data_IF_517328746436
#
_entry.id   IF_517328746436
#
_cell.length_a   1.000
_cell.length_b   1.000
_cell.length_c   1.000
_cell.angle_alpha   90.00
_cell.angle_beta   90.00
_cell.angle_gamma   90.00
#
_symmetry.space_group_name_H-M   'P 1'
#
loop_
_entity.id
_entity.type
_entity.pdbx_description
1 polymer ?
#
# COMPACT_ATOMS: atom_id res chain seq x y z
N UNK A 1 -0.68 1.60 6.70
CA UNK A 1 0.32 1.48 7.22
C UNK A 1 0.91 0.32 6.98
N UNK A 2 2.20 0.75 6.85
CA UNK A 2 3.71 -0.34 6.63
C UNK A 2 3.85 -0.84 7.45
N UNK A 3 3.57 -2.34 7.97
CA UNK A 3 4.21 -3.41 8.76
C UNK A 3 5.18 -4.09 8.57
N UNK A 4 6.50 -4.43 9.61
CA UNK A 4 7.13 -5.58 9.55
C UNK A 4 7.27 -6.25 10.49
N UNK A 5 8.15 -7.49 10.42
CA UNK A 5 8.13 -8.45 11.12
C UNK A 5 8.76 -9.56 10.88
N UNK A 6 9.97 -9.94 12.19
CA UNK A 6 10.78 -10.95 11.80
C UNK A 6 10.06 -12.49 12.26
N UNK A 7 10.48 -13.97 11.89
CA UNK A 7 9.76 -14.77 12.16
C UNK A 7 10.78 -15.91 13.00
N UNK A 8 9.84 -16.70 14.12
CA UNK A 8 11.37 -17.11 15.14
C UNK A 8 11.50 -18.54 14.07
N UNK A 9 12.86 -18.39 14.11
CA UNK A 9 13.84 -19.92 13.38
C UNK A 9 13.31 -20.96 14.27
N UNK A 10 13.04 -21.02 15.33
CA UNK A 10 13.03 -22.57 16.32
C UNK A 10 11.63 -23.54 15.91
N UNK A 11 10.76 -23.02 15.48
CA UNK A 11 9.56 -23.51 15.42
C UNK A 11 9.11 -24.29 13.88
N UNK A 12 10.66 -23.91 12.99
CA UNK A 12 10.73 -25.25 12.16
C UNK A 12 11.58 -26.10 12.55
N UNK A 13 11.13 -27.33 13.31
CA UNK A 13 11.33 -28.62 14.08
C UNK A 13 13.10 -29.21 13.63
N UNK A 14 14.00 -28.40 13.96
CA UNK A 14 15.39 -29.26 13.88
C UNK A 14 16.36 -28.84 15.29
N UNK A 15 16.76 -29.93 15.06
CA UNK A 15 18.10 -30.25 16.65
C UNK A 15 19.33 -29.40 16.71
N UNK A 16 20.05 -29.62 17.92
CA UNK A 16 21.09 -29.03 18.22
C UNK A 16 22.68 -28.92 16.95
N UNK A 17 22.66 -27.97 17.14
CA UNK A 17 23.73 -27.59 15.79
C UNK A 17 23.54 -26.45 14.68
N UNK A 18 22.29 -25.82 14.77
CA UNK A 18 21.84 -25.28 13.72
C UNK A 18 22.36 -23.95 12.89
N UNK A 19 22.17 -23.80 11.85
CA UNK A 19 22.82 -22.22 10.62
C UNK A 19 21.65 -21.83 10.20
N UNK A 20 20.69 -21.82 11.18
CA UNK A 20 19.60 -21.34 10.58
C UNK A 20 18.93 -19.70 11.12
N UNK A 21 18.48 -18.77 10.57
CA UNK A 21 18.24 -17.80 10.77
C UNK A 21 16.47 -17.50 10.25
N UNK A 22 16.13 -16.48 10.82
CA UNK A 22 14.76 -15.68 10.65
C UNK A 22 14.44 -15.71 9.17
N UNK A 23 12.88 -15.21 8.96
CA UNK A 23 12.82 -14.99 7.48
C UNK A 23 12.31 -13.40 8.49
N UNK A 24 12.81 -12.47 7.45
CA UNK A 24 11.84 -11.01 7.37
C UNK A 24 10.95 -10.72 6.42
N UNK A 25 9.47 -10.01 6.96
CA UNK A 25 8.84 -9.82 6.44
C UNK A 25 8.57 -8.11 6.39
N UNK A 26 7.83 -7.67 5.28
CA UNK A 26 7.32 -6.20 5.24
C UNK A 26 6.13 -6.30 4.45
N UNK A 27 5.01 -5.43 4.89
CA UNK A 27 3.63 -5.63 4.44
C UNK A 27 2.91 -4.25 4.38
N UNK A 28 2.92 -4.06 3.30
CA UNK A 28 1.92 -2.78 3.06
C UNK A 28 0.20 -2.71 3.10
N UNK A 29 -0.65 -2.35 4.12
CA UNK A 29 -1.65 -3.01 4.51
C UNK A 29 -2.57 -2.02 3.67
N UNK A 30 -2.53 -0.94 2.74
CA UNK A 30 -3.29 -0.02 1.95
C UNK A 30 -2.95 -1.07 0.35
N UNK A 31 -1.80 -1.13 -0.15
CA UNK A 31 -1.55 -1.63 -1.58
C UNK A 31 -1.91 -3.56 -1.21
N UNK A 32 -1.54 -3.95 -0.25
CA UNK A 32 -1.55 -5.65 -0.23
C UNK A 32 -0.39 -6.27 -0.69
N UNK A 33 1.17 -5.33 -0.95
CA UNK A 33 2.20 -5.75 -1.41
C UNK A 33 3.26 -6.45 -0.15
N UNK A 34 2.86 -7.56 -0.72
CA UNK A 34 3.84 -8.22 0.69
C UNK A 34 5.09 -8.90 -0.04
N UNK A 35 5.87 -8.78 1.02
CA UNK A 35 7.68 -9.20 0.24
C UNK A 35 8.07 -10.20 1.72
N UNK A 36 8.40 -11.11 1.49
CA UNK A 36 9.11 -12.27 2.60
C UNK A 36 10.23 -12.20 2.07
N UNK A 37 11.47 -11.86 2.94
CA UNK A 37 12.61 -12.17 2.80
C UNK A 37 13.09 -13.86 3.51
N UNK A 38 13.34 -14.56 2.91
CA UNK A 38 13.43 -16.13 3.51
C UNK A 38 14.67 -15.69 4.00
N UNK A 39 15.59 -16.08 4.77
CA UNK A 39 16.76 -15.85 5.53
C UNK A 39 17.27 -17.75 5.89
N UNK A 40 16.60 -18.21 6.09
CA UNK A 40 16.87 -19.64 6.66
C UNK A 40 17.69 -20.64 5.58
N UNK A 41 18.40 -21.48 6.16
CA UNK A 41 19.49 -21.98 5.34
C UNK A 41 18.83 -23.76 4.89
N UNK A 42 19.46 -24.32 4.37
CA UNK A 42 19.50 -26.24 4.98
C UNK A 42 17.89 -26.84 4.74
N UNK A 43 16.85 -26.20 4.02
CA UNK A 43 15.53 -26.97 4.18
C UNK A 43 15.44 -27.68 3.42
N UNK A 44 15.03 -28.99 3.54
CA UNK A 44 15.19 -30.15 2.71
C UNK A 44 13.85 -30.31 2.17
N UNK A 45 12.56 -29.42 2.16
CA UNK A 45 11.60 -29.75 1.46
C UNK A 45 11.20 -28.29 0.59
N UNK A 46 11.25 -28.54 -0.67
CA UNK A 46 10.48 -27.52 -1.66
C UNK A 46 11.59 -26.31 -1.93
N UNK A 47 12.40 -26.38 -2.75
CA UNK A 47 13.44 -25.22 -2.87
C UNK A 47 14.14 -24.52 -1.76
N UNK A 48 14.49 -25.45 -0.98
CA UNK A 48 15.78 -24.45 0.50
C UNK A 48 16.27 -23.50 -0.09
N UNK A 49 16.17 -22.94 -1.27
CA UNK A 49 17.00 -21.68 -1.86
C UNK A 49 16.64 -20.44 -0.76
N UNK A 50 17.39 -19.67 -0.03
CA UNK A 50 16.89 -18.22 0.23
C UNK A 50 16.68 -17.31 -0.69
N UNK A 51 15.85 -16.28 -0.75
CA UNK A 51 15.08 -15.92 -1.64
C UNK A 51 14.17 -14.51 -0.99
N UNK A 52 13.97 -13.21 -1.46
CA UNK A 52 13.42 -12.57 -1.36
C UNK A 52 12.18 -12.72 -2.33
N UNK A 53 10.88 -13.02 -2.08
CA UNK A 53 9.81 -13.66 -2.73
C UNK A 53 9.15 -11.70 -2.59
N UNK A 54 8.47 -11.56 -3.42
CA UNK A 54 7.22 -10.66 -4.12
C UNK A 54 6.12 -10.96 -4.45
N UNK A 55 5.44 -10.68 -3.53
CA UNK A 55 3.82 -11.18 -4.01
C UNK A 55 2.41 -9.63 -3.79
N UNK A 56 1.62 -9.77 -4.69
CA UNK A 56 0.91 -8.69 -4.98
C UNK A 56 -0.08 -9.19 -4.58
N UNK A 57 -1.55 -8.23 -4.23
CA UNK A 57 -3.00 -8.74 -3.48
C UNK A 57 -2.83 -9.61 -2.37
N UNK A 58 -1.59 -9.97 -1.35
CA UNK A 58 -1.71 -11.03 -0.56
C UNK A 58 -2.89 -10.11 1.10
N UNK A 59 -3.60 -10.87 1.48
CA UNK A 59 -4.48 -10.59 2.17
C UNK A 59 -3.43 -11.32 3.87
N UNK A 60 -3.25 -10.20 4.45
CA UNK A 60 -2.17 -10.59 5.80
C UNK A 60 -3.40 -10.76 6.88
N UNK A 61 -3.00 -11.73 8.12
CA UNK A 61 -3.47 -11.85 9.24
C UNK A 61 -2.83 -12.48 10.41
N UNK A 62 -3.04 -11.89 11.48
CA UNK A 62 -2.09 -12.75 13.04
C UNK A 62 -3.29 -13.27 13.66
N UNK A 63 -2.80 -14.25 14.14
CA UNK A 63 -3.73 -15.30 15.08
C UNK A 63 -2.66 -16.13 16.17
N UNK A 64 -2.85 -16.46 17.45
CA UNK A 64 -2.33 -16.87 18.57
C UNK A 64 -1.87 -18.46 17.92
N UNK A 65 -0.83 -18.53 18.92
CA UNK A 65 -0.37 -20.13 18.77
C UNK A 65 -1.21 -21.34 19.06
N UNK A 66 -2.11 -21.09 19.45
CA UNK A 66 -3.13 -21.61 20.52
C UNK A 66 -4.39 -21.95 19.35
N UNK A 67 -4.62 -21.26 18.83
CA UNK A 67 -5.67 -21.01 17.45
C UNK A 67 -5.08 -21.99 16.58
N UNK A 68 -3.51 -22.11 15.83
CA UNK A 68 -3.15 -22.82 15.34
C UNK A 68 -2.96 -24.33 15.95
N UNK A 69 -2.54 -24.35 16.84
CA UNK A 69 -2.69 -26.10 17.46
C UNK A 69 -4.36 -26.65 17.53
N UNK A 70 -5.01 -25.73 17.20
CA UNK A 70 -6.36 -25.78 16.94
C UNK A 70 -6.77 -26.00 15.42
N UNK A 71 -5.49 -25.93 14.66
CA UNK A 71 -5.86 -25.51 13.35
C UNK A 71 -6.87 -26.91 12.71
N UNK A 72 -6.39 -28.40 13.21
CA UNK A 72 -7.31 -29.25 12.63
C UNK A 72 -8.58 -29.11 12.97
N UNK A 73 -9.39 -28.54 13.82
CA UNK A 73 -10.21 -28.25 14.14
C UNK A 73 -11.24 -26.77 13.06
N UNK A 74 -10.35 -26.20 12.39
CA UNK A 74 -11.13 -25.27 11.27
C UNK A 74 -10.70 -25.76 10.13
N UNK A 75 -11.34 -26.07 9.21
CA UNK A 75 -11.46 -26.32 7.84
C UNK A 75 -10.99 -25.11 6.82
N UNK A 76 -10.39 -25.22 6.06
CA UNK A 76 -9.75 -24.29 5.14
C UNK A 76 -10.61 -23.24 4.70
N UNK A 77 -12.06 -24.26 4.40
CA UNK A 77 -13.52 -23.02 4.49
C UNK A 77 -13.89 -22.41 5.07
N UNK A 78 -13.12 -22.37 6.06
CA UNK A 78 -14.09 -21.31 7.20
C UNK A 78 -12.57 -19.74 6.92
N UNK A 79 -12.06 -19.66 6.32
CA UNK A 79 -10.92 -18.77 6.02
C UNK A 79 -11.55 -17.90 4.96
N UNK A 80 -11.69 -16.71 4.51
CA UNK A 80 -12.16 -16.11 3.75
C UNK A 80 -12.04 -14.58 3.80
N UNK A 81 -11.38 -13.62 2.40
CA UNK A 81 -10.72 -12.62 2.71
C UNK A 81 -12.22 -11.53 2.25
N UNK A 82 -12.27 -10.33 3.53
CA UNK A 82 -13.48 -9.41 3.00
C UNK A 82 -13.25 -9.30 2.06
N UNK A 83 -14.48 -8.49 1.33
CA UNK A 83 -14.06 -7.78 0.01
C UNK A 83 -14.47 -6.54 -0.01
N UNK A 84 -14.56 -5.62 1.33
CA UNK A 84 -14.54 -4.53 1.31
C UNK A 84 -13.32 -4.13 1.97
N UNK A 85 -12.57 -4.53 2.93
CA UNK A 85 -11.47 -4.31 3.66
C UNK A 85 -9.61 -5.12 3.30
N UNK A 86 -10.17 -6.16 2.34
CA UNK A 86 -9.09 -6.91 2.50
C UNK A 86 -8.44 -7.73 3.16
N UNK A 87 -8.94 -7.87 4.57
CA UNK A 87 -8.78 -8.65 5.51
C UNK A 87 -8.63 -10.56 5.74
N UNK A 88 -8.47 -10.85 6.36
CA UNK A 88 -8.35 -12.27 6.70
C UNK A 88 -9.74 -12.53 7.56
N UNK A 89 -10.07 -13.07 7.42
CA UNK A 89 -11.72 -13.53 8.32
C UNK A 89 -11.10 -15.24 8.44
N UNK A 90 -11.24 -15.38 10.04
CA UNK A 90 -12.10 -16.72 10.09
C UNK A 90 -13.53 -16.51 10.80
N UNK A 91 -14.26 -17.52 9.80
CA UNK A 91 -15.77 -17.58 10.43
C UNK A 91 -16.75 -15.98 10.26
N UNK A 92 -16.41 -15.28 9.76
CA UNK A 92 -16.19 -13.74 9.19
C UNK A 92 -15.79 -12.88 10.20
N UNK A 93 -14.86 -13.15 10.71
CA UNK A 93 -14.23 -12.60 11.86
C UNK A 93 -13.10 -12.41 11.60
N UNK A 94 -12.62 -10.87 11.74
CA UNK A 94 -11.18 -10.66 11.36
C UNK A 94 -9.94 -11.00 12.05
N UNK A 95 -9.37 -11.42 11.34
CA UNK A 95 -7.64 -11.92 12.32
C UNK A 95 -7.14 -10.38 12.83
N UNK A 96 -6.46 -10.13 13.44
CA UNK A 96 -5.42 -9.46 14.10
C UNK A 96 -4.62 -8.71 12.56
N UNK A 97 -4.75 -7.69 12.64
CA UNK A 97 -3.82 -6.65 11.47
C UNK A 97 -2.28 -6.47 12.54
N UNK A 98 -1.90 -6.68 13.48
CA UNK A 98 -1.08 -6.18 14.30
C UNK A 98 -0.07 -7.08 14.76
N UNK A 99 1.52 -7.63 14.03
CA UNK A 99 2.34 -8.65 14.26
C UNK A 99 2.43 -8.46 15.67
N UNK A 100 2.18 -9.64 16.78
CA UNK A 100 2.68 -9.91 18.15
C UNK A 100 3.24 -10.63 18.05
N UNK A 101 4.60 -11.15 19.01
CA UNK A 101 5.51 -11.79 19.31
C UNK A 101 4.55 -13.27 19.64
N UNK A 102 4.98 -14.19 19.40
CA UNK A 102 4.21 -15.92 19.08
C UNK A 102 2.87 -15.96 18.62
N UNK A 103 2.72 -14.73 17.82
CA UNK A 103 1.29 -14.89 16.89
C UNK A 103 1.89 -15.81 15.89
N UNK A 104 1.21 -16.74 14.64
CA UNK A 104 1.68 -16.98 13.62
C UNK A 104 0.53 -15.92 12.75
N UNK A 105 1.71 -16.05 11.06
CA UNK A 105 0.92 -15.11 10.17
C UNK A 105 0.01 -16.19 9.51
N UNK A 106 -0.82 -15.78 9.22
CA UNK A 106 -2.03 -16.42 8.12
C UNK A 106 -2.01 -15.76 6.98
N UNK A 107 -1.58 -16.20 5.97
CA UNK A 107 -1.99 -15.09 4.36
C UNK A 107 -2.32 -16.06 3.27
N UNK A 108 -2.96 -15.39 2.35
CA UNK A 108 -4.28 -15.38 1.44
C UNK A 108 -4.40 -15.00 0.64
N UNK A 109 -4.30 -15.44 -0.82
CA UNK A 109 -4.82 -14.75 -2.36
C UNK A 109 -5.63 -14.81 -2.30
N UNK A 110 -6.71 -13.60 -3.17
CA UNK A 110 -7.67 -13.25 -3.68
C UNK A 110 -8.08 -14.74 -4.14
N UNK A 111 -9.30 -15.27 -3.71
CA UNK A 111 -9.56 -16.65 -4.67
C UNK A 111 -9.10 -17.54 -4.12
N UNK A 112 -8.28 -17.88 -3.31
CA UNK A 112 -7.70 -19.12 -2.82
C UNK A 112 -8.31 -19.62 -1.81
N UNK A 113 -8.62 -21.38 -1.85
CA UNK A 113 -9.89 -21.96 -0.74
C UNK A 113 -8.59 -22.41 0.59
N UNK A 114 -7.37 -21.92 0.45
CA UNK A 114 -6.42 -22.96 1.33
C UNK A 114 -5.86 -21.55 1.85
N UNK A 115 -5.58 -20.86 3.30
CA UNK A 115 -4.56 -20.36 3.71
C UNK A 115 -2.98 -20.54 3.72
N UNK A 116 -2.31 -20.22 3.69
CA UNK A 116 -0.59 -20.31 4.24
C UNK A 116 -0.90 -20.05 5.71
N UNK A 117 -0.01 -20.84 6.42
CA UNK A 117 0.37 -19.95 7.90
C UNK A 117 2.05 -19.86 7.82
N UNK A 118 2.17 -19.18 7.99
CA UNK A 118 3.77 -19.02 8.23
C UNK A 118 4.27 -18.85 10.18
N UNK A 119 5.66 -19.50 10.19
CA UNK A 119 6.09 -19.43 11.19
C UNK A 119 5.58 -18.05 12.23
N UNK A 120 5.72 -18.47 13.35
CA UNK A 120 5.16 -17.58 14.48
C UNK A 120 6.10 -16.29 14.30
N UNK A 121 5.64 -15.21 14.51
CA UNK A 121 6.41 -13.91 14.76
C UNK A 121 7.44 -14.08 16.20
N UNK A 122 8.72 -13.62 15.95
CA UNK A 122 9.62 -13.53 16.66
C UNK A 122 9.31 -12.22 18.12
N UNK A 123 10.23 -12.50 18.95
CA UNK A 123 10.93 -11.43 19.83
C UNK A 123 11.86 -10.80 18.70
N UNK A 124 12.73 -9.58 19.41
CA UNK A 124 13.75 -8.79 18.85
C UNK A 124 14.72 -10.24 19.32
N UNK A 125 14.55 -10.33 20.78
CA UNK A 125 15.38 -11.25 21.35
C UNK A 125 15.90 -12.61 20.98
N UNK A 126 15.24 -13.06 20.15
CA UNK A 126 14.77 -14.11 19.50
C UNK A 126 14.70 -14.40 17.42
N UNK A 127 15.40 -13.13 16.86
CA UNK A 127 15.52 -13.20 16.16
C UNK A 127 16.98 -13.44 15.44
N UNK A 128 16.87 -14.34 14.54
CA UNK A 128 18.64 -14.59 14.39
C UNK A 128 18.53 -14.07 12.47
N UNK A 129 19.83 -13.39 12.15
CA UNK A 129 19.86 -12.55 11.33
C UNK A 129 21.10 -12.79 11.07
N UNK A 130 21.79 -12.53 9.80
CA UNK A 130 22.72 -13.17 9.27
C UNK A 130 24.12 -12.35 9.90
N UNK A 131 25.41 -12.86 9.74
CA UNK A 131 26.50 -11.52 10.69
C UNK A 131 26.46 -10.62 9.93
N UNK A 132 26.04 -9.45 10.56
CA UNK A 132 26.21 -8.04 10.18
C UNK A 132 25.38 -7.36 9.03
N UNK A 133 23.96 -8.47 9.35
CA UNK A 133 22.82 -7.86 8.63
C UNK A 133 21.75 -7.07 10.19
N UNK A 134 21.28 -6.57 9.50
CA UNK A 134 20.34 -6.10 10.49
C UNK A 134 18.98 -5.69 9.69
N UNK A 135 17.92 -5.39 10.54
CA UNK A 135 16.72 -5.03 9.62
C UNK A 135 16.30 -4.32 8.82
N UNK A 136 16.72 -3.01 9.01
CA UNK A 136 16.84 -1.65 8.10
C UNK A 136 17.50 -2.11 6.74
N UNK A 137 18.66 -2.90 7.01
CA UNK A 137 19.14 -3.60 5.48
C UNK A 137 18.40 -4.36 4.63
N UNK A 138 17.37 -5.28 5.35
CA UNK A 138 16.25 -6.07 5.17
C UNK A 138 15.33 -5.45 4.23
N UNK A 139 14.80 -4.12 5.22
CA UNK A 139 14.14 -2.97 4.53
C UNK A 139 14.12 -2.62 3.25
N UNK A 140 15.90 -1.92 2.90
CA UNK A 140 16.18 -1.79 1.35
C UNK A 140 16.19 -2.86 0.81
N UNK A 141 16.18 -3.85 0.72
CA UNK A 141 15.85 -5.05 -0.16
C UNK A 141 14.47 -5.51 -0.78
N UNK A 142 13.32 -5.19 0.40
CA UNK A 142 12.36 -5.16 0.69
C UNK A 142 11.52 -4.26 -0.18
N UNK A 143 11.60 -2.85 -0.44
CA UNK A 143 11.35 -2.11 -1.23
C UNK A 143 11.82 -1.88 -2.51
N UNK A 144 12.93 -2.49 -2.60
CA UNK A 144 13.68 -2.63 -4.11
C UNK A 144 12.66 -3.83 -4.76
N UNK A 145 12.41 -5.17 -3.95
CA UNK A 145 11.59 -6.07 -4.26
C UNK A 145 10.27 -5.63 -4.82
N UNK A 146 9.68 -4.54 -3.86
CA UNK A 146 8.01 -3.77 -4.58
C UNK A 146 8.22 -2.57 -5.49
N UNK A 147 9.18 -1.90 -5.98
CA UNK A 147 9.54 -1.10 -6.43
C UNK A 147 9.55 -1.99 -7.76
N UNK A 148 10.83 -3.28 -8.16
CA UNK A 148 11.14 -4.22 -9.14
C UNK A 148 9.84 -4.92 -9.05
N UNK A 149 8.50 -5.17 -8.72
CA UNK A 149 7.34 -6.17 -8.36
C UNK A 149 8.29 -7.40 -8.54
N UNK A 150 9.13 -7.61 -8.18
CA UNK A 150 9.38 -9.24 -8.46
C UNK A 150 10.50 -9.35 -7.03
N UNK A 151 10.40 -11.03 -6.78
CA UNK A 151 11.67 -11.54 -5.99
C UNK A 151 12.82 -11.96 -6.54
N UNK A 152 13.74 -12.07 -5.74
CA UNK A 152 15.48 -12.77 -6.28
C UNK A 152 15.68 -13.87 -5.51
N UNK A 153 16.48 -14.73 -6.27
CA UNK A 153 17.50 -16.05 -5.64
C UNK A 153 18.39 -15.04 -4.91
N UNK A 154 18.86 -15.24 -3.87
CA UNK A 154 20.04 -14.79 -2.96
C UNK A 154 20.87 -16.16 -2.86
N UNK A 155 20.68 -17.44 -2.48
CA UNK A 155 21.43 -18.25 -2.32
C UNK A 155 21.21 -19.46 -2.86
N UNK A 156 21.89 -20.67 -3.38
CA UNK A 156 21.17 -22.18 -2.93
C UNK A 156 20.89 -22.54 -1.32
N UNK A 157 20.42 -23.67 -1.48
CA UNK A 157 19.94 -24.57 -0.39
C UNK A 157 21.52 -24.76 0.34
N UNK A 158 22.37 -25.37 0.08
CA UNK A 158 23.75 -25.62 0.59
C UNK A 158 24.70 -24.43 1.04
N UNK A 159 24.52 -22.90 0.71
CA UNK A 159 25.17 -22.01 1.07
C UNK A 159 25.47 -22.17 2.38
N UNK A 160 26.54 -21.38 3.25
CA UNK A 160 27.10 -21.19 4.57
C UNK A 160 26.20 -19.90 4.90
N UNK A 161 26.13 -19.34 6.19
CA UNK A 161 25.61 -18.25 7.10
C UNK A 161 26.91 -17.08 6.74
N UNK A 162 28.04 -17.28 6.10
CA UNK A 162 29.30 -16.05 5.44
C UNK A 162 28.64 -15.93 4.30
N UNK A 163 28.59 -17.16 3.20
CA UNK A 163 27.77 -16.77 2.01
C UNK A 163 26.35 -15.70 1.85
N UNK A 164 25.61 -16.64 2.71
CA UNK A 164 24.47 -15.38 2.48
C UNK A 164 24.51 -13.91 3.29
N UNK A 165 24.93 -13.72 4.24
CA UNK A 165 25.90 -12.93 4.76
C UNK A 165 26.78 -12.09 3.63
N UNK A 166 27.37 -12.27 2.96
CA UNK A 166 27.98 -11.61 1.85
C UNK A 166 27.48 -11.21 0.64
N UNK A 167 25.83 -12.13 0.08
CA UNK A 167 25.57 -11.62 -0.65
C UNK A 167 24.26 -10.35 -0.53
N UNK A 168 23.82 -10.87 0.75
CA UNK A 168 23.21 -9.58 1.18
C UNK A 168 23.52 -8.23 1.62
N UNK A 169 25.05 -8.17 1.67
CA UNK A 169 25.58 -7.35 1.87
C UNK A 169 25.96 -6.25 0.89
N UNK A 170 26.18 -7.32 -0.33
CA UNK A 170 26.43 -7.35 -1.91
C UNK A 170 25.24 -6.54 -2.36
N UNK A 171 24.08 -7.31 -1.65
CA UNK A 171 22.55 -6.60 -2.70
C UNK A 171 22.31 -5.15 -2.32
N UNK A 172 22.42 -4.89 -0.86
CA UNK A 172 22.45 -3.39 0.16
C UNK A 172 23.43 -2.51 -0.63
N UNK A 173 24.76 -3.00 -0.75
CA UNK A 173 25.51 -2.07 -1.29
C UNK A 173 25.74 -1.59 -2.60
N UNK A 174 25.02 -2.62 -3.61
CA UNK A 174 23.99 -2.04 -4.85
C UNK A 174 22.32 -1.08 -4.77
N UNK A 175 22.03 -1.15 -3.82
CA UNK A 175 20.72 -0.72 -3.74
C UNK A 175 21.54 0.77 -3.13
N UNK A 176 22.31 0.86 -2.35
CA UNK A 176 22.66 2.33 -1.72
C UNK A 176 23.69 2.71 -2.43
N UNK A 177 24.34 2.06 -3.26
CA UNK A 177 25.53 2.68 -4.14
C UNK A 177 27.00 2.83 -3.30
N UNK A 178 27.14 1.60 -2.50
CA UNK A 178 28.10 2.39 -1.69
C UNK A 178 28.64 0.76 -1.10
N UNK A 179 30.15 0.65 -0.88
CA UNK A 179 30.42 -0.25 0.25
C UNK A 179 30.30 -0.38 1.23
N UNK A 180 29.32 -1.70 1.28
CA UNK A 180 28.61 -1.97 2.53
C UNK A 180 29.28 -1.20 4.24
N UNK A 181 30.71 -1.57 3.76
CA UNK A 181 32.16 -1.57 5.30
C UNK A 181 31.89 0.37 5.37
N UNK A 182 31.32 0.71 4.15
CA UNK A 182 31.29 2.19 4.46
C UNK A 182 29.88 3.10 4.48
N UNK A 183 28.69 2.51 4.25
CA UNK A 183 27.24 2.67 4.75
C UNK A 183 27.05 2.74 6.41
N UNK A 184 26.43 4.56 6.19
CA UNK A 184 25.92 5.08 7.39
C UNK A 184 24.78 4.85 7.83
N UNK A 185 23.87 4.81 8.83
CA UNK A 185 22.73 5.10 9.19
C UNK A 185 21.91 6.15 8.33
N UNK A 186 22.81 7.32 7.98
CA UNK A 186 22.27 7.95 6.90
C UNK A 186 21.91 7.51 5.56
N UNK A 187 22.60 7.10 5.28
CA UNK A 187 22.93 6.37 3.97
C UNK A 187 21.84 5.70 3.47
N UNK A 188 21.50 4.81 4.89
CA UNK A 188 20.29 4.21 4.55
C UNK A 188 19.20 4.47 4.51
N UNK A 189 18.97 5.41 5.64
CA UNK A 189 17.66 6.47 5.62
C UNK A 189 17.17 6.90 4.50
N UNK A 190 18.29 7.88 3.90
CA UNK A 190 18.14 8.32 2.80
C UNK A 190 17.46 7.19 1.60
N UNK A 191 17.89 6.33 1.21
CA UNK A 191 18.22 4.98 0.66
C UNK A 191 16.30 4.54 0.66
N UNK A 192 16.19 4.49 2.09
CA UNK A 192 14.57 4.44 2.16
C UNK A 192 13.49 5.21 2.29
N UNK A 193 14.13 6.37 2.35
CA UNK A 193 13.09 7.84 2.25
C UNK A 193 12.77 8.08 0.21
N UNK A 194 14.24 7.38 -0.03
CA UNK A 194 13.65 7.80 -1.49
C UNK A 194 13.02 6.46 -2.07
N UNK A 195 13.28 5.06 -1.67
CA UNK A 195 12.34 4.02 -2.14
C UNK A 195 11.23 4.21 -1.67
N UNK A 196 10.81 4.40 -0.44
CA UNK A 196 9.17 4.63 0.11
C UNK A 196 8.35 5.96 -0.79
N UNK A 197 9.40 7.10 -1.52
CA UNK A 197 8.99 7.87 -2.23
C UNK A 197 8.37 7.89 -3.54
N UNK A 198 9.27 6.73 -3.68
CA UNK A 198 8.83 6.80 -4.89
C UNK A 198 8.07 5.46 -5.66
N UNK A 199 8.24 4.39 -4.09
CA UNK A 199 6.71 3.25 -4.28
C UNK A 199 5.06 4.13 -3.55
N UNK A 200 5.37 5.10 -3.33
CA UNK A 200 4.03 5.88 -3.00
C UNK A 200 4.15 6.76 -4.36
N UNK A 201 4.61 6.90 -5.05
CA UNK A 201 4.30 7.68 -6.40
C UNK A 201 4.01 6.85 -7.09
N UNK A 202 4.54 5.27 -7.28
CA UNK A 202 3.92 4.66 -8.20
C UNK A 202 2.15 4.14 -8.30
N UNK A 203 1.98 4.26 -6.61
CA UNK A 203 0.41 3.94 -5.97
C UNK A 203 -0.11 5.13 -6.21
N UNK A 204 0.23 6.20 -6.13
CA UNK A 204 -0.55 7.18 -6.49
C UNK A 204 -1.31 7.22 -7.84
N UNK A 205 -0.31 7.07 -8.82
CA UNK A 205 -0.12 7.21 -10.51
C UNK A 205 -1.60 6.80 -11.19
N UNK A 206 -2.11 5.89 -10.73
CA UNK A 206 -3.05 5.39 -11.45
C UNK A 206 -4.59 5.96 -10.83
N UNK A 207 -4.35 6.84 -9.01
CA UNK A 207 -5.82 7.23 -8.80
C UNK A 207 -5.66 8.76 -9.48
N UNK A 208 -4.21 9.36 -9.97
CA UNK A 208 -3.87 10.79 -10.66
C UNK A 208 -4.90 10.51 -12.06
N UNK A 209 -4.34 9.29 -12.49
CA UNK A 209 -4.82 8.95 -13.78
C UNK A 209 -6.55 9.30 -14.37
N UNK A 210 -7.27 8.56 -13.16
CA UNK A 210 -8.50 7.99 -12.93
C UNK A 210 -9.10 9.61 -12.37
N UNK A 211 -8.39 10.76 -11.83
CA UNK A 211 -8.77 11.81 -11.67
C UNK A 211 -8.92 12.65 -12.68
N UNK A 212 -7.77 12.80 -13.37
CA UNK A 212 -7.56 13.46 -14.70
C UNK A 212 -8.72 12.91 -15.51
N UNK A 213 -8.64 12.19 -15.81
CA UNK A 213 -9.60 11.73 -16.45
C UNK A 213 -11.58 11.52 -16.65
N UNK A 214 -12.13 11.72 -15.53
CA UNK A 214 -12.44 12.08 -14.61
C UNK A 214 -12.86 14.02 -14.74
N UNK A 215 -11.53 14.45 -14.51
CA UNK A 215 -12.06 16.63 -14.75
C UNK A 215 -12.14 16.45 -16.52
N UNK A 216 -11.60 15.96 -17.44
CA UNK A 216 -11.77 15.90 -18.67
C UNK A 216 -13.66 15.73 -19.29
N UNK A 217 -13.84 15.09 -18.68
CA UNK A 217 -15.33 14.66 -18.42
C UNK A 217 -16.21 16.58 -17.73
N UNK A 218 -15.44 16.77 -17.22
CA UNK A 218 -15.79 18.26 -16.62
C UNK A 218 -15.93 19.20 -17.01
N UNK A 219 -14.31 19.47 -18.14
CA UNK A 219 -14.20 20.44 -19.14
C UNK A 219 -15.09 20.29 -20.32
N UNK A 220 -15.43 18.94 -20.94
CA UNK A 220 -16.80 18.74 -22.15
C UNK A 220 -17.79 19.13 -21.17
N UNK A 221 -17.87 19.57 -20.30
CA UNK A 221 -19.77 19.89 -19.48
C UNK A 221 -19.44 21.56 -19.36
N UNK A 222 -18.29 21.99 -19.03
CA UNK A 222 -17.98 23.19 -19.10
C UNK A 222 -18.70 23.96 -20.92
N UNK A 223 -17.48 23.51 -21.58
CA UNK A 223 -17.75 23.96 -23.25
C UNK A 223 -18.92 23.64 -23.51
N UNK A 224 -19.43 22.69 -23.31
CA UNK A 224 -20.85 22.56 -23.47
C UNK A 224 -21.92 23.40 -23.09
N UNK A 225 -22.15 23.71 -22.21
CA UNK A 225 -22.50 24.64 -20.91
C UNK A 225 -22.59 26.21 -21.80
N UNK A 226 -21.16 26.48 -21.65
CA UNK A 226 -20.93 28.19 -22.67
C UNK A 226 -21.63 28.17 -23.86
N UNK A 227 -21.72 26.58 -24.76
CA UNK A 227 -22.32 26.56 -26.19
C UNK A 227 -23.87 27.07 -26.23
N UNK A 228 -24.17 26.59 -25.20
CA UNK A 228 -25.51 26.47 -24.35
C UNK A 228 -26.04 28.00 -24.79
N UNK A 229 -25.32 28.35 -23.89
CA UNK A 229 -25.60 29.86 -23.21
C UNK A 229 -25.56 30.56 -24.74
N UNK A 230 -24.08 31.09 -24.93
CA UNK A 230 -23.46 31.61 -26.34
C UNK A 230 -23.93 31.56 -27.78
N UNK A 231 -24.30 29.90 -27.99
CA UNK A 231 -24.50 30.00 -29.33
C UNK A 231 -26.10 29.22 -29.81
N UNK A 232 -26.75 28.72 -29.15
CA UNK A 232 -27.82 27.81 -29.23
C UNK A 232 -29.23 29.03 -28.04
N UNK A 233 -28.60 29.98 -27.36
CA UNK A 233 -29.49 30.65 -26.82
C UNK A 233 -30.54 30.78 -25.45
N UNK A 234 -29.56 29.64 -24.31
CA UNK A 234 -30.11 29.54 -23.33
C UNK A 234 -29.77 30.87 -22.89
N UNK A 235 -31.16 31.12 -21.93
CA UNK A 235 -31.14 32.37 -21.13
C UNK A 235 -30.73 32.25 -19.83
N UNK A 236 -29.84 31.95 -18.96
CA UNK A 236 -29.72 30.97 -17.56
C UNK A 236 -30.43 32.21 -16.75
N UNK A 237 -30.54 31.85 -15.43
CA UNK A 237 -31.17 32.40 -14.44
C UNK A 237 -30.31 32.91 -13.88
N UNK A 238 -30.55 33.72 -12.39
CA UNK A 238 -29.45 34.53 -11.99
C UNK A 238 -28.49 33.23 -11.13
N UNK A 239 -29.52 32.38 -10.48
CA UNK A 239 -29.45 31.19 -9.50
C UNK A 239 -28.44 30.25 -10.60
N UNK A 240 -28.73 29.84 -11.72
CA UNK A 240 -27.82 29.03 -12.62
C UNK A 240 -26.64 29.44 -13.06
N UNK A 241 -27.05 30.83 -13.59
CA UNK A 241 -25.07 31.46 -14.04
C UNK A 241 -24.38 31.56 -12.60
N UNK A 242 -24.92 31.89 -11.13
CA UNK A 242 -24.07 31.94 -10.12
C UNK A 242 -23.34 30.29 -9.85
N UNK A 243 -24.28 29.26 -9.77
CA UNK A 243 -24.11 28.24 -9.59
C UNK A 243 -22.77 27.70 -10.69
N UNK A 244 -22.85 28.13 -12.39
CA UNK A 244 -21.82 27.56 -13.15
C UNK A 244 -20.80 28.42 -12.82
N UNK A 245 -20.96 29.66 -12.60
CA UNK A 245 -19.35 30.02 -11.87
C UNK A 245 -18.65 29.13 -11.01
N UNK A 246 -19.48 29.11 -9.68
CA UNK A 246 -19.04 28.78 -8.73
C UNK A 246 -18.02 27.10 -9.69
N UNK A 247 -19.44 26.33 -10.25
CA UNK A 247 -18.36 25.05 -10.57
C UNK A 247 -17.26 25.22 -11.33
N UNK A 248 -16.81 26.05 -12.07
CA UNK A 248 -16.08 26.32 -13.39
C UNK A 248 -14.89 26.61 -11.70
N UNK A 249 -15.29 27.47 -10.86
CA UNK A 249 -14.74 28.18 -9.87
C UNK A 249 -13.21 26.78 -9.18
N UNK A 250 -14.94 25.48 -8.71
CA UNK A 250 -14.32 24.72 -7.81
C UNK A 250 -13.63 23.50 -9.17
N UNK A 251 -14.04 23.76 -10.03
CA UNK A 251 -13.26 22.54 -10.88
C UNK A 251 -11.80 23.21 -10.96
N UNK A 252 -11.15 24.24 -11.38
CA UNK A 252 -10.02 24.75 -11.43
C UNK A 252 -9.36 24.41 -10.19
N UNK A 253 -9.61 24.51 -9.01
CA UNK A 253 -8.85 24.62 -7.75
C UNK A 253 -8.96 23.06 -7.72
N UNK A 254 -9.69 21.84 -7.84
CA UNK A 254 -9.90 20.52 -8.11
C UNK A 254 -8.18 20.56 -9.14
N UNK A 255 -8.20 20.66 -10.31
CA UNK A 255 -7.28 20.72 -11.35
C UNK A 255 -5.93 21.09 -10.85
N UNK A 256 -5.86 22.36 -10.20
CA UNK A 256 -4.60 22.64 -9.59
C UNK A 256 -4.69 22.17 -8.49
N UNK A 257 -5.35 21.09 -7.67
CA UNK A 257 -4.58 20.64 -6.35
C UNK A 257 -4.32 18.77 -6.55
N UNK A 258 -4.93 18.39 -8.35
CA UNK A 258 -4.72 17.57 -8.49
C UNK A 258 -2.86 16.98 -9.34
N UNK A 259 -2.31 18.91 -9.63
CA UNK A 259 -1.35 19.04 -10.27
C UNK A 259 0.16 19.23 -9.41
N UNK A 260 -0.70 19.69 -8.15
CA UNK A 260 0.70 19.81 -7.23
C UNK A 260 0.55 18.75 -6.40
N UNK A 261 -0.75 17.80 -6.26
CA UNK A 261 -0.98 16.92 -4.61
C UNK A 261 -0.81 17.23 -3.94
N UNK A 262 -1.81 18.26 -3.69
CA UNK A 262 -1.66 19.31 -2.57
C UNK A 262 -3.32 18.60 -2.38
N UNK A 263 -3.71 18.32 -1.33
CA UNK A 263 -5.34 19.06 -0.82
C UNK A 263 -6.58 18.36 -1.55
N UNK A 264 -6.39 17.50 -2.38
CA UNK A 264 -6.68 16.37 -3.86
C UNK A 264 -7.98 16.37 -3.04
N UNK A 265 -8.57 15.72 -2.07
CA UNK A 265 -9.31 15.20 -1.55
C UNK A 265 -10.32 15.94 -1.49
N UNK A 266 -9.77 17.28 -0.22
CA UNK A 266 -10.92 18.48 -0.28
C UNK A 266 -11.36 19.56 -1.33
N UNK A 267 -10.46 19.03 -2.34
CA UNK A 267 -10.62 19.69 -3.74
C UNK A 267 -11.77 19.57 -4.50
N UNK A 268 -11.69 17.79 -4.46
CA UNK A 268 -12.90 16.76 -5.27
C UNK A 268 -14.10 17.31 -4.44
N UNK A 269 -14.24 17.10 -3.01
CA UNK A 269 -15.48 17.01 -2.35
C UNK A 269 -15.93 18.46 -2.71
N UNK A 270 -15.42 19.70 -2.85
CA UNK A 270 -15.72 21.06 -2.79
C UNK A 270 -16.44 21.04 -4.44
N UNK A 271 -16.02 20.51 -5.13
CA UNK A 271 -15.73 20.25 -6.85
C UNK A 271 -16.92 19.26 -6.83
N UNK A 272 -17.40 18.35 -6.22
CA UNK A 272 -18.85 17.91 -6.29
C UNK A 272 -19.82 18.43 -6.16
N UNK A 273 -19.83 19.29 -4.48
CA UNK A 273 -20.96 19.88 -3.84
C UNK A 273 -21.11 20.89 -4.82
N UNK A 274 -19.90 21.58 -5.80
CA UNK A 274 -20.44 23.02 -6.38
C UNK A 274 -21.65 22.02 -7.82
N UNK A 275 -20.95 21.10 -8.20
CA UNK A 275 -21.56 20.66 -9.70
C UNK A 275 -22.89 20.16 -8.81
N UNK A 276 -23.12 19.34 -7.95
CA UNK A 276 -24.56 19.28 -7.54
C UNK A 276 -25.70 20.56 -7.10
N UNK A 277 -25.14 21.29 -6.66
CA UNK A 277 -25.21 22.92 -6.90
C UNK A 277 -26.38 23.14 -8.43
N UNK A 278 -24.69 23.32 -9.54
CA UNK A 278 -25.50 23.48 -10.53
C UNK A 278 -26.65 22.27 -10.80
N UNK A 279 -26.47 21.47 -10.87
CA UNK A 279 -27.37 20.12 -11.22
C UNK A 279 -29.12 20.90 -10.37
N UNK A 280 -28.78 21.49 -8.96
CA UNK A 280 -30.20 21.74 -8.97
C UNK A 280 -30.82 22.33 -9.52
N UNK A 281 -29.26 24.08 -9.86
CA UNK A 281 -29.92 24.70 -10.72
C UNK A 281 -30.36 24.81 -11.88
N UNK A 282 -30.03 23.73 -12.76
CA UNK A 282 -30.50 23.53 -13.74
C UNK A 282 -31.74 23.35 -14.28
N UNK A 283 -32.82 22.41 -13.03
CA UNK A 283 -34.04 22.58 -12.92
C UNK A 283 -34.92 23.50 -13.50
N UNK A 284 -34.03 24.47 -13.22
CA UNK A 284 -35.04 26.13 -13.37
C UNK A 284 -35.01 26.79 -14.56
N UNK A 285 -34.29 25.71 -15.67
CA UNK A 285 -34.07 26.44 -16.91
C UNK A 285 -35.19 25.67 -18.27
N UNK A 286 -35.67 26.37 -19.12
CA UNK A 286 -36.55 25.93 -19.98
C UNK A 286 -36.29 24.38 -20.27
N UNK A 287 -37.51 23.86 -20.37
CA UNK A 287 -37.14 21.93 -20.30
C UNK A 287 -36.32 21.72 -21.37
N UNK A 288 -36.65 22.30 -22.19
CA UNK A 288 -35.41 21.71 -23.77
C UNK A 288 -34.11 21.83 -23.20
N UNK A 289 -33.72 22.93 -22.57
CA UNK A 289 -32.21 23.05 -21.92
C UNK A 289 -32.09 22.01 -21.09
N UNK A 290 -32.95 22.02 -19.73
CA UNK A 290 -32.54 21.10 -19.05
C UNK A 290 -32.59 19.68 -19.11
N UNK A 291 -33.40 19.49 -20.01
CA UNK A 291 -33.43 17.77 -20.65
C UNK A 291 -32.09 17.14 -21.33
N UNK A 292 -31.38 18.41 -22.14
CA UNK A 292 -30.14 18.68 -22.41
C UNK A 292 -29.14 18.66 -21.72
N UNK A 293 -29.23 19.25 -20.94
CA UNK A 293 -28.12 19.07 -19.88
C UNK A 293 -28.10 18.25 -18.62
N UNK A 294 -29.16 17.36 -18.25
CA UNK A 294 -29.23 16.71 -17.09
C UNK A 294 -29.08 15.09 -17.71
N UNK A 295 -28.83 14.81 -18.92
CA UNK A 295 -27.90 13.91 -19.64
C UNK A 295 -26.37 14.08 -19.31
N UNK A 296 -26.09 15.35 -19.66
CA UNK A 296 -24.33 16.07 -19.23
C UNK A 296 -24.09 15.74 -17.86
N UNK A 297 -24.79 16.40 -17.49
CA UNK A 297 -24.30 16.45 -15.69
C UNK A 297 -24.51 15.34 -14.94
N UNK A 298 -25.30 14.21 -15.46
CA UNK A 298 -25.79 12.91 -14.75
C UNK A 298 -24.44 12.30 -14.98
N UNK A 299 -23.99 12.35 -16.55
CA UNK A 299 -22.77 11.26 -16.78
C UNK A 299 -21.44 12.03 -16.19
N UNK A 300 -21.38 13.27 -16.20
CA UNK A 300 -20.02 14.12 -14.96
C UNK A 300 -20.20 13.77 -13.89
N UNK A 301 -21.71 13.64 -13.00
CA UNK A 301 -21.94 12.76 -11.91
C UNK A 301 -21.29 11.71 -11.65
N UNK A 302 -21.41 10.60 -12.40
CA UNK A 302 -20.98 9.55 -12.14
C UNK A 302 -19.09 9.84 -12.41
N UNK A 303 -18.69 10.31 -13.54
CA UNK A 303 -17.50 11.04 -13.04
C UNK A 303 -16.56 11.41 -12.48
N UNK A 304 -17.15 12.25 -11.81
CA UNK A 304 -17.00 13.00 -10.49
C UNK A 304 -17.21 12.47 -9.23
N UNK A 305 -17.85 12.11 -8.88
CA UNK A 305 -17.85 10.34 -7.76
C UNK A 305 -16.97 9.50 -7.98
N UNK A 306 -16.76 9.06 -9.01
CA UNK A 306 -15.37 8.75 -9.01
C UNK A 306 -14.31 9.11 -8.45
N UNK A 307 -14.28 10.06 -9.24
CA UNK A 307 -12.69 11.21 -8.81
C UNK A 307 -12.52 11.09 -7.18
N UNK A 308 -13.59 11.41 -6.42
CA UNK A 308 -13.61 11.49 -5.12
C UNK A 308 -13.28 10.28 -4.56
N UNK A 309 -13.90 9.19 -4.69
CA UNK A 309 -13.37 7.99 -4.63
C UNK A 309 -11.99 7.65 -4.72
N UNK A 310 -11.43 8.39 -6.06
CA UNK A 310 -10.02 8.20 -6.06
C UNK A 310 -9.01 9.02 -5.28
N UNK A 311 -9.55 10.50 -4.80
CA UNK A 311 -8.96 11.63 -4.48
C UNK A 311 -8.95 10.78 -2.55
N UNK A 312 -9.81 9.86 -2.40
CA UNK A 312 -9.70 8.93 -1.01
C UNK A 312 -8.72 8.44 -1.06
N UNK A 313 -8.58 7.59 -2.01
CA UNK A 313 -7.54 6.22 -2.09
C UNK A 313 -6.21 6.99 -1.51
N UNK A 314 -5.74 8.38 -2.82
CA UNK A 314 -4.65 8.74 -2.82
C UNK A 314 -4.62 9.22 -1.41
N UNK A 315 -5.66 9.90 -0.86
CA UNK A 315 -5.18 10.49 0.90
C UNK A 315 -4.56 9.64 1.24
N UNK A 316 -5.22 8.43 1.45
CA UNK A 316 -4.44 7.18 2.70
C UNK A 316 -3.69 6.60 2.23
N UNK A 317 -3.08 6.84 1.03
CA UNK A 317 -1.29 6.71 0.57
C UNK A 317 -0.55 7.59 0.98
N UNK A 318 -1.04 9.23 0.77
CA UNK A 318 -0.31 9.77 1.35
C UNK A 318 -0.08 9.95 2.57
N UNK A 319 -1.23 9.69 3.75
CA UNK A 319 -0.93 9.16 5.27
C UNK A 319 -0.12 8.21 5.44
N UNK A 320 0.06 7.29 5.10
CA UNK A 320 0.54 5.96 4.76
C UNK A 320 1.92 6.20 5.21
N UNK A 321 2.49 6.67 3.76
CA UNK A 321 3.77 6.88 3.55
C UNK A 321 4.02 8.40 4.33
N UNK A 322 3.61 9.16 4.77
CA UNK A 322 3.87 10.56 5.44
C UNK A 322 5.20 10.24 6.07
N UNK A 323 4.64 9.57 7.34
CA UNK A 323 6.09 9.67 8.76
C UNK A 323 7.44 8.91 8.05
N UNK A 324 7.03 8.14 7.69
CA UNK A 324 8.39 6.99 6.40
C UNK A 324 8.93 8.03 5.86
N UNK A 325 8.64 9.03 4.60
CA UNK A 325 9.09 9.98 3.69
C UNK A 325 10.07 10.98 5.58
N UNK A 326 9.39 11.56 5.92
CA UNK A 326 9.48 11.96 7.09
C UNK A 326 10.71 12.04 8.13
N UNK A 327 10.58 10.66 8.60
CA UNK A 327 11.69 10.07 9.35
C UNK A 327 12.89 10.84 9.30
N UNK A 328 13.23 11.27 11.03
CA UNK A 328 14.62 11.96 10.88
C UNK A 328 15.58 11.01 11.12
N UNK A 329 15.44 10.26 11.86
CA UNK A 329 16.11 8.76 12.13
C UNK A 329 15.67 7.13 11.48
N UNK A 330 16.90 6.40 11.27
CA UNK A 330 16.75 5.08 11.00
C UNK A 330 15.80 4.71 11.84
N UNK A 331 16.13 4.67 13.41
CA UNK A 331 15.52 4.38 14.42
C UNK A 331 13.61 4.53 14.64
N UNK A 332 13.48 5.92 14.08
CA UNK A 332 12.15 6.51 13.92
C UNK A 332 11.62 5.78 12.56
N UNK A 333 12.29 5.66 11.68
CA UNK A 333 11.85 5.05 10.48
C UNK A 333 11.22 3.56 10.58
N UNK A 334 12.38 2.40 11.33
CA UNK A 334 12.06 1.17 11.65
C UNK A 334 10.82 1.09 12.81
N UNK A 335 10.52 2.45 13.91
CA UNK A 335 9.37 2.03 14.61
C UNK A 335 8.18 2.33 14.06
N UNK A 336 8.38 3.67 13.15
CA UNK A 336 7.02 3.16 11.79
C UNK A 336 6.71 2.07 11.32
N UNK A 337 7.11 1.65 10.49
CA UNK A 337 7.01 0.44 10.04
C UNK A 337 6.75 -0.74 11.06
N UNK A 338 6.67 -0.90 12.63
CA UNK A 338 6.42 -1.71 13.96
C UNK A 338 7.75 -2.77 13.82
N UNK A 339 9.28 -2.33 13.81
CA UNK A 339 9.96 -2.84 13.95
C UNK A 339 10.71 -2.33 15.20
N UNK A 340 10.00 -1.98 16.54
CA UNK A 340 10.36 -1.54 17.72
C UNK A 340 11.68 -2.28 18.03
N UNK A 341 12.84 -1.88 18.45
CA UNK A 341 13.88 -2.66 19.40
C UNK A 341 13.29 -2.09 20.39
N UNK A 342 12.62 -3.36 21.50
CA UNK A 342 12.33 -3.65 22.77
C UNK A 342 13.30 -2.98 23.60
N UNK A 343 13.97 -2.08 24.25
CA UNK A 343 15.01 -1.96 24.89
C UNK A 343 14.99 -2.50 26.11
N UNK A 344 16.52 -3.48 26.00
CA UNK A 344 16.20 -4.35 27.34
C UNK A 344 16.85 -3.62 28.39
N UNK A 345 15.66 -3.50 29.20
CA UNK A 345 15.92 -2.64 30.66
C UNK A 345 17.08 -3.35 31.46
#
# INVERSE_FOLDING_TARGET
>A
MIISWNTDPSKGTFAPGSTKYSSYYQYDTVSHKLVRIRLELGRTEINGETMVIYDNNRAVGFSDIDFIKEELEYPDSDFSIDAATGEVLLRGVPLSQIPQPGYNVVDMSPGDTVPHFGNSVSTSADTHLPEGIQNKHLGVLANEAILEERGITLTSSAASGEQLSAVLKGQVARAVGKPFNEITNEDLLETLQRQVAQIKQNEIVPSKENINSSLEEADVLIDSIKEQITNEGMVPTEEFSKSYSNFIEKYKVANDAVKNGTAVKAAMEEFQAAKNQLMNESETLETSYYNNLETQLNNTNTAVDAAVYEATIWENIDLEYENLEKATSIEEYETEIGMEETEVL
#
